data_IF_514913223766
#
_entry.id   IF_514913223766
#
_cell.length_a   1.000
_cell.length_b   1.000
_cell.length_c   1.000
_cell.angle_alpha   90.00
_cell.angle_beta   90.00
_cell.angle_gamma   90.00
#
_symmetry.space_group_name_H-M   'P 1'
#
loop_
_entity.id
_entity.type
_entity.pdbx_description
1 polymer ?
#
# COMPACT_ATOMS: atom_id res chain seq x y z
N UNK A 1 4.77 5.18 -28.50
CA UNK A 1 5.56 5.74 -27.16
C UNK A 1 5.46 4.44 -26.52
N UNK A 2 7.33 5.18 -25.92
CA UNK A 2 7.59 3.92 -24.25
C UNK A 2 6.15 4.05 -23.85
N UNK A 3 5.78 2.64 -22.85
CA UNK A 3 5.18 2.77 -21.58
C UNK A 3 5.97 2.59 -20.60
N UNK A 4 5.78 2.97 -19.26
CA UNK A 4 6.29 2.33 -18.03
C UNK A 4 5.39 1.84 -17.11
N UNK A 5 5.64 0.64 -16.42
CA UNK A 5 5.43 0.56 -15.19
C UNK A 5 5.48 0.79 -14.03
N UNK A 6 4.75 1.18 -13.10
CA UNK A 6 5.43 2.02 -11.93
C UNK A 6 4.81 0.59 -10.57
N UNK A 7 5.62 0.20 -9.52
CA UNK A 7 5.65 -0.17 -8.20
C UNK A 7 5.50 1.39 -7.34
N UNK A 8 4.01 0.65 -6.94
CA UNK A 8 3.98 1.91 -5.72
C UNK A 8 3.57 0.89 -4.41
N UNK A 9 4.23 1.64 -3.17
CA UNK A 9 3.54 1.15 -2.14
C UNK A 9 2.69 2.04 -1.46
N UNK A 10 2.09 1.47 -0.23
CA UNK A 10 1.13 2.56 0.47
C UNK A 10 1.63 2.31 1.99
N UNK A 11 1.50 3.04 2.89
CA UNK A 11 1.56 3.21 4.33
C UNK A 11 -0.01 2.70 4.67
N UNK A 12 -0.23 2.09 5.45
CA UNK A 12 -0.67 2.05 6.57
C UNK A 12 -0.46 1.22 8.17
N UNK A 13 -1.73 0.89 9.02
CA UNK A 13 -1.66 0.98 10.23
C UNK A 13 -2.30 -0.44 10.31
N UNK A 14 -2.22 -1.51 11.40
CA UNK A 14 -2.87 -2.03 12.36
C UNK A 14 -2.93 -2.03 13.77
N UNK A 15 -3.69 -3.05 14.12
CA UNK A 15 -3.95 -3.33 15.69
C UNK A 15 -3.80 -4.56 15.57
N UNK A 16 -2.34 -5.15 16.69
CA UNK A 16 -2.17 -6.97 16.88
C UNK A 16 -2.24 -6.83 18.40
N UNK A 17 -1.84 -7.89 18.70
CA UNK A 17 -2.04 -8.44 20.18
C UNK A 17 -1.10 -8.80 20.77
N UNK A 18 0.24 -8.73 20.07
CA UNK A 18 1.69 -8.78 20.17
C UNK A 18 2.57 -7.30 19.67
N UNK A 19 3.47 -7.18 20.56
CA UNK A 19 4.51 -6.02 20.26
C UNK A 19 5.47 -6.11 19.20
N UNK A 20 5.98 -7.69 18.71
CA UNK A 20 6.76 -7.85 17.62
C UNK A 20 5.87 -7.72 16.30
N UNK A 21 4.06 -8.34 16.40
CA UNK A 21 3.47 -8.15 15.59
C UNK A 21 3.26 -9.97 14.72
N UNK A 22 3.91 -10.88 15.46
CA UNK A 22 4.50 -12.12 15.08
C UNK A 22 2.75 -13.20 15.01
N UNK A 23 1.63 -11.97 15.53
CA UNK A 23 0.32 -12.88 15.45
C UNK A 23 -0.65 -12.17 14.21
N UNK A 24 0.36 -11.14 13.21
CA UNK A 24 -0.69 -10.39 12.06
C UNK A 24 -1.27 -11.75 11.06
N UNK A 25 -2.08 -11.82 11.19
CA UNK A 25 -2.37 -12.61 9.81
C UNK A 25 -2.42 -12.32 8.60
N UNK A 26 -2.62 -12.47 7.42
CA UNK A 26 -3.23 -12.38 6.33
C UNK A 26 -4.86 -11.28 5.97
N UNK A 27 -5.44 -11.96 6.74
CA UNK A 27 -6.48 -11.13 6.80
C UNK A 27 -6.72 -9.98 7.85
N UNK A 28 -6.03 -9.69 8.57
CA UNK A 28 -5.48 -8.39 9.29
C UNK A 28 -5.18 -7.16 8.69
N UNK A 29 -4.09 -7.76 7.60
CA UNK A 29 -3.70 -6.82 6.48
C UNK A 29 -4.63 -6.54 5.65
N UNK A 30 -5.64 -7.42 5.10
CA UNK A 30 -6.32 -7.10 3.92
C UNK A 30 -7.84 -6.08 4.49
N UNK A 31 -7.99 -6.33 6.03
CA UNK A 31 -9.23 -5.50 6.44
C UNK A 31 -8.09 -3.74 7.02
N UNK A 32 -6.96 -3.75 7.13
CA UNK A 32 -6.26 -2.59 7.41
C UNK A 32 -6.32 -2.10 6.57
N UNK A 33 -5.79 -2.64 4.94
CA UNK A 33 -5.56 -2.04 3.50
C UNK A 33 -7.21 -1.63 3.01
N UNK A 34 -8.16 -1.97 3.29
CA UNK A 34 -9.49 -1.57 2.90
C UNK A 34 -9.68 -0.72 3.27
N UNK A 35 -9.73 -0.56 5.00
CA UNK A 35 -9.88 0.40 6.17
C UNK A 35 -8.95 1.79 5.58
N UNK A 36 -7.93 2.10 5.09
CA UNK A 36 -6.73 2.88 4.48
C UNK A 36 -8.06 3.32 3.21
N UNK A 37 -7.61 2.80 2.24
CA UNK A 37 -8.26 2.82 0.96
C UNK A 37 -9.66 4.02 1.07
N UNK A 38 -10.74 2.72 2.07
CA UNK A 38 -11.77 3.14 2.28
C UNK A 38 -12.00 5.17 3.13
N UNK A 39 -11.05 5.45 3.77
CA UNK A 39 -11.14 6.33 4.55
C UNK A 39 -9.95 7.85 4.21
N UNK A 40 -9.31 7.59 2.89
CA UNK A 40 -8.06 8.43 2.19
C UNK A 40 -9.13 9.32 1.15
N UNK A 41 -8.94 10.33 1.54
CA UNK A 41 -9.40 11.52 0.33
C UNK A 41 -8.26 11.44 -0.72
N UNK A 42 -8.84 11.68 -2.34
CA UNK A 42 -7.83 11.61 -3.27
C UNK A 42 -6.97 12.23 -3.17
N UNK A 43 -6.36 13.57 -2.30
CA UNK A 43 -5.73 14.33 -1.86
C UNK A 43 -4.54 13.82 -1.27
N UNK A 44 -4.98 13.20 -0.51
CA UNK A 44 -3.85 12.05 0.47
C UNK A 44 -3.23 10.96 -0.44
N UNK A 45 -3.79 10.26 -1.28
CA UNK A 45 -3.08 9.40 -2.11
C UNK A 45 -2.21 9.28 -2.03
N UNK A 46 -1.46 10.09 -2.78
CA UNK A 46 0.12 10.49 -3.47
C UNK A 46 0.74 10.69 -2.04
N UNK A 47 0.19 11.38 -0.40
CA UNK A 47 1.19 10.73 0.56
C UNK A 47 1.06 9.88 1.28
N UNK A 48 0.01 8.86 1.06
CA UNK A 48 0.08 7.69 1.69
C UNK A 48 0.75 6.53 0.69
N UNK A 49 0.75 6.81 -0.67
CA UNK A 49 1.77 6.32 -1.57
C UNK A 49 3.29 6.40 -1.97
N UNK A 50 4.23 6.15 -1.88
CA UNK A 50 5.03 6.19 -2.25
C UNK A 50 5.67 5.34 -3.67
N UNK A 51 6.60 5.90 -4.66
CA UNK A 51 6.86 5.17 -5.57
C UNK A 51 8.53 4.44 -5.20
N UNK A 52 8.42 3.31 -6.05
CA UNK A 52 9.37 2.40 -5.34
C UNK A 52 9.78 2.02 -6.44
N UNK A 53 9.81 1.70 -7.30
CA UNK A 53 10.43 1.67 -8.83
C UNK A 53 9.46 1.63 -10.40
N UNK A 54 10.16 1.52 -10.98
CA UNK A 54 10.14 2.14 -12.74
C UNK A 54 10.73 1.12 -13.86
N UNK A 55 10.19 0.51 -14.56
CA UNK A 55 10.87 -0.15 -15.74
C UNK A 55 10.00 0.02 -16.84
N UNK A 56 10.84 0.36 -17.90
CA UNK A 56 9.77 -0.10 -19.10
C UNK A 56 9.46 -0.90 -20.04
N UNK A 57 8.02 -0.83 -20.32
CA UNK A 57 7.44 -2.05 -21.05
C UNK A 57 7.60 -2.12 -22.33
N UNK A 58 8.55 -3.29 -22.60
CA UNK A 58 8.63 -3.41 -24.37
C UNK A 58 7.26 -3.70 -24.91
N UNK A 59 7.74 -3.06 -26.28
CA UNK A 59 6.65 -2.37 -27.12
C UNK A 59 5.42 -3.57 -27.61
#
# INVERSE_FOLDING_TARGET
MTRFNHMYDMAFSLESGTDDGSDVTPAMLRAALERRIKTLMDAELFEACGLCDTYEVPA
#
